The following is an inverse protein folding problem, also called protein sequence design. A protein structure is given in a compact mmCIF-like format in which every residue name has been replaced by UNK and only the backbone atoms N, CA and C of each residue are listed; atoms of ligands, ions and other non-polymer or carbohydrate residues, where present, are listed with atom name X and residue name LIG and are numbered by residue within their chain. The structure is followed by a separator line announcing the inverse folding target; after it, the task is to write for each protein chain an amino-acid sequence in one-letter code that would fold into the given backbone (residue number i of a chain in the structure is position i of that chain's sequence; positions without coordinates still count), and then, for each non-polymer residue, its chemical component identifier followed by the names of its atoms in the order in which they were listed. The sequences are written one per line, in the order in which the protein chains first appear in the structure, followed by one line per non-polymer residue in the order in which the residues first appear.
data_IF_160305668516
#
_entry.id   IF_160305668516
#
_cell.length_a   1.000
_cell.length_b   1.000
_cell.length_c   1.000
_cell.angle_alpha   90.00
_cell.angle_beta   90.00
_cell.angle_gamma   90.00
#
_symmetry.space_group_name_H-M   'P 1'
#
loop_
_entity.id
_entity.type
_entity.pdbx_description
1 polymer ?
#
# COMPACT_ATOMS: atom_id res chain seq x y z
N UNK A 1 22.33 -28.77 -0.35
CA UNK A 1 22.44 -26.66 -0.31
C UNK A 1 21.84 -26.20 -1.02
N UNK A 2 23.09 -26.52 -2.65
CA UNK A 2 22.24 -25.68 -3.70
C UNK A 2 20.92 -26.18 -4.41
N UNK A 3 20.59 -27.25 -4.76
CA UNK A 3 19.67 -28.30 -4.71
C UNK A 3 18.53 -28.31 -4.08
N UNK A 4 18.36 -27.71 -2.96
CA UNK A 4 17.65 -28.01 -1.61
C UNK A 4 16.95 -26.53 -1.63
N UNK A 5 17.75 -25.60 -2.29
CA UNK A 5 17.65 -24.02 -2.14
C UNK A 5 16.45 -23.94 -3.45
N UNK A 6 17.04 -24.56 -4.93
CA UNK A 6 16.12 -24.09 -5.39
C UNK A 6 15.14 -24.79 -5.73
N UNK A 7 14.74 -26.07 -5.12
CA UNK A 7 13.60 -27.37 -4.98
C UNK A 7 12.73 -26.31 -3.72
N UNK A 8 13.08 -25.90 -3.00
CA UNK A 8 12.07 -24.99 -2.50
C UNK A 8 11.89 -23.84 -2.54
N UNK A 9 12.52 -22.52 -3.66
CA UNK A 9 11.92 -21.58 -4.29
C UNK A 9 10.91 -22.41 -5.13
N UNK A 10 11.23 -23.13 -6.53
CA UNK A 10 10.43 -23.63 -7.05
C UNK A 10 9.32 -24.07 -6.51
N UNK A 11 9.18 -24.58 -5.44
CA UNK A 11 7.92 -25.73 -4.81
C UNK A 11 6.61 -24.90 -3.99
N UNK A 12 7.39 -23.38 -3.38
CA UNK A 12 6.85 -22.63 -2.88
C UNK A 12 6.89 -20.89 -3.47
N UNK A 13 6.89 -21.42 -4.71
CA UNK A 13 7.17 -20.18 -5.59
C UNK A 13 6.22 -19.00 -5.35
N UNK A 14 5.22 -19.36 -5.30
CA UNK A 14 3.81 -18.05 -4.89
C UNK A 14 3.56 -18.06 -3.53
N UNK A 15 4.63 -18.29 -2.83
CA UNK A 15 4.58 -18.17 -1.04
C UNK A 15 5.31 -17.21 -0.95
N UNK A 16 6.33 -16.66 -1.72
CA UNK A 16 7.05 -15.66 -1.48
C UNK A 16 6.41 -14.26 -2.04
N UNK A 17 6.96 -13.22 -1.77
CA UNK A 17 6.31 -11.96 -2.08
C UNK A 17 6.77 -11.57 -3.91
N UNK A 18 6.58 -11.52 -4.43
CA UNK A 18 6.78 -11.02 -6.15
C UNK A 18 6.12 -9.43 -6.32
N UNK A 19 6.87 -8.91 -7.04
CA UNK A 19 6.74 -7.15 -7.45
C UNK A 19 5.45 -7.67 -8.56
N UNK A 20 4.81 -8.57 -8.74
CA UNK A 20 3.25 -8.90 -9.86
C UNK A 20 2.04 -9.28 -9.02
N UNK A 21 1.85 -9.63 -7.40
CA UNK A 21 1.12 -9.48 -6.60
C UNK A 21 0.97 -8.48 -5.85
N UNK A 22 -0.59 -8.58 -5.62
CA UNK A 22 -1.01 -7.29 -4.98
C UNK A 22 -0.73 -7.15 -3.07
N UNK A 23 0.18 -6.83 -2.43
CA UNK A 23 0.00 -6.79 -1.22
C UNK A 23 -1.04 -6.74 -0.20
N UNK A 24 -1.28 -7.58 0.18
CA UNK A 24 -2.16 -7.57 1.42
C UNK A 24 -3.92 -8.25 0.98
N UNK A 25 -3.64 -8.70 0.19
CA UNK A 25 -4.97 -9.20 -0.13
C UNK A 25 -5.43 -10.60 0.34
N UNK A 26 -5.29 -10.46 2.00
CA UNK A 26 -5.53 -11.34 3.13
C UNK A 26 -7.13 -11.48 3.12
N UNK A 27 -7.73 -11.91 2.69
CA UNK A 27 -9.09 -12.05 3.21
C UNK A 27 -9.89 -12.33 4.46
N UNK A 28 -10.61 -11.34 5.05
CA UNK A 28 -10.96 -11.58 6.52
C UNK A 28 -10.05 -11.31 7.60
N UNK A 29 -8.90 -10.03 6.95
CA UNK A 29 -8.07 -9.34 7.98
C UNK A 29 -8.84 -7.22 8.04
N UNK A 30 -9.49 -7.44 7.32
CA UNK A 30 -10.18 -5.91 7.44
C UNK A 30 -10.49 -5.04 8.82
N UNK A 31 -9.84 -4.16 9.31
CA UNK A 31 -9.83 -3.52 10.57
C UNK A 31 -11.29 -2.74 10.41
N UNK A 32 -11.97 -2.54 11.66
CA UNK A 32 -13.17 -1.59 11.12
C UNK A 32 -12.85 -0.98 12.19
N UNK A 33 -12.33 1.03 11.96
CA UNK A 33 -11.74 1.75 12.91
C UNK A 33 -13.11 2.61 13.14
N UNK A 34 -13.49 2.42 14.38
CA UNK A 34 -14.93 3.85 14.62
C UNK A 34 -14.33 4.61 15.16
N UNK A 35 -15.23 5.65 15.34
CA UNK A 35 -14.50 7.45 15.70
C UNK A 35 -15.25 7.10 17.43
N UNK A 36 -14.04 7.96 18.16
CA UNK A 36 -15.57 8.01 18.92
C UNK A 36 -15.82 9.53 19.21
N UNK A 37 -16.27 10.41 18.45
CA UNK A 37 -16.86 11.39 18.02
C UNK A 37 -18.08 11.30 17.16
N UNK A 38 -18.87 12.47 16.97
CA UNK A 38 -20.03 12.07 15.47
C UNK A 38 -19.63 13.31 14.43
N UNK A 39 -20.62 13.45 13.51
CA UNK A 39 -20.48 13.64 12.49
C UNK A 39 -20.48 15.26 13.01
N UNK A 40 -19.70 15.96 11.82
CA UNK A 40 -19.85 15.58 10.56
C UNK A 40 -17.68 15.30 10.99
N UNK A 41 -17.50 14.06 10.19
CA UNK A 41 -16.00 13.32 9.81
C UNK A 41 -15.84 13.39 8.24
N UNK A 42 -14.22 13.75 8.18
CA UNK A 42 -13.24 13.97 8.84
C UNK A 42 -13.89 15.24 9.53
N UNK A 43 -12.59 16.14 10.18
CA UNK A 43 -12.09 17.16 9.90
C UNK A 43 -11.73 17.56 9.02
N UNK A 44 -12.34 18.59 8.09
CA UNK A 44 -11.58 19.50 7.07
C UNK A 44 -10.15 19.19 7.24
N UNK A 45 -9.17 19.43 6.53
CA UNK A 45 -7.97 19.34 6.31
C UNK A 45 -7.47 20.69 6.14
N UNK A 46 -7.09 20.81 7.92
CA UNK A 46 -7.15 22.24 7.82
C UNK A 46 -6.19 23.38 7.41
N UNK A 47 -5.53 22.31 6.68
CA UNK A 47 -3.53 22.74 6.06
C UNK A 47 -3.92 22.18 4.74
N UNK A 48 -2.98 22.55 3.89
CA UNK A 48 -2.62 21.68 2.43
C UNK A 48 -1.52 20.80 2.69
N UNK A 49 -1.35 20.10 1.96
CA UNK A 49 -0.06 19.54 2.20
C UNK A 49 1.31 20.09 2.16
N UNK A 50 2.18 19.92 2.88
CA UNK A 50 3.43 21.36 2.88
C UNK A 50 3.73 20.42 1.39
N UNK A 51 4.84 21.14 0.95
CA UNK A 51 5.16 21.34 -0.56
C UNK A 51 6.72 20.27 -0.31
N UNK A 52 6.16 19.50 -1.55
CA UNK A 52 8.00 19.14 -1.17
C UNK A 52 8.77 19.46 -2.46
N UNK A 53 10.03 19.19 -2.11
CA UNK A 53 10.98 19.97 -3.37
C UNK A 53 11.12 19.26 -4.64
N UNK A 54 11.41 19.42 -5.81
CA UNK A 54 11.34 18.50 -7.03
C UNK A 54 11.90 16.92 -6.61
N UNK A 55 13.13 17.26 -6.29
CA UNK A 55 13.72 15.83 -6.26
C UNK A 55 12.53 14.99 -5.00
N UNK A 56 12.17 15.13 -4.09
CA UNK A 56 11.66 14.65 -3.23
C UNK A 56 10.10 13.84 -4.07
N UNK A 57 9.46 14.94 -4.77
CA UNK A 57 8.41 14.62 -5.44
C UNK A 57 8.65 13.59 -6.58
N UNK A 58 10.19 13.85 -7.30
CA UNK A 58 9.87 12.77 -7.87
C UNK A 58 10.31 10.98 -7.15
N UNK A 59 10.91 10.79 -6.32
CA UNK A 59 11.51 9.87 -5.47
C UNK A 59 9.87 9.18 -5.02
N UNK A 60 8.92 9.99 -4.30
CA UNK A 60 7.77 9.97 -3.80
C UNK A 60 6.51 9.24 -5.18
N UNK A 61 6.80 9.95 -5.88
CA UNK A 61 5.63 9.54 -7.52
C UNK A 61 6.11 8.14 -7.68
N UNK A 62 7.32 7.86 -7.68
CA UNK A 62 7.93 6.39 -8.04
C UNK A 62 7.10 5.10 -7.41
N UNK A 63 7.29 5.37 -5.71
CA UNK A 63 6.72 4.83 -4.96
C UNK A 63 5.49 4.10 -4.12
N UNK A 64 4.80 5.82 -4.79
CA UNK A 64 3.10 6.25 -4.69
C UNK A 64 2.53 5.32 -6.18
N UNK A 65 3.67 5.07 -7.01
CA UNK A 65 2.94 4.31 -8.10
C UNK A 65 3.08 3.23 -7.92
N UNK A 66 3.84 2.66 -7.55
CA UNK A 66 4.11 0.95 -6.74
C UNK A 66 3.17 0.58 -5.82
N UNK A 67 2.81 1.30 -4.90
CA UNK A 67 1.86 1.31 -4.00
C UNK A 67 0.30 1.37 -4.75
N UNK A 68 -0.36 2.07 -5.68
CA UNK A 68 -1.50 1.64 -6.39
C UNK A 68 -1.18 0.60 -6.67
N UNK A 69 0.31 -0.34 -7.69
CA UNK A 69 -0.18 -1.38 -8.36
C UNK A 69 -0.11 -2.15 -7.53
N UNK A 70 0.19 -2.50 -6.74
CA UNK A 70 0.09 -3.68 -5.51
C UNK A 70 -0.97 -3.58 -4.63
N UNK A 71 -2.14 -2.43 -4.64
CA UNK A 71 -3.69 -2.35 -4.31
C UNK A 71 -3.45 -1.96 -2.83
N UNK A 72 -1.87 -1.33 -2.18
CA UNK A 72 -1.65 -0.72 -1.07
C UNK A 72 -2.62 0.59 -0.68
N UNK A 73 -2.42 1.55 -2.13
CA UNK A 73 -2.80 2.44 -2.44
C UNK A 73 -4.25 3.10 -3.20
N UNK A 74 -5.55 3.13 -3.20
CA UNK A 74 -6.21 3.32 -3.72
C UNK A 74 -6.97 5.30 -4.07
N UNK A 75 -6.88 5.42 -5.80
CA UNK A 75 -7.59 6.95 -5.34
C UNK A 75 -9.09 6.73 -4.59
N UNK A 76 -9.07 8.01 -3.60
CA UNK A 76 -10.50 8.11 -3.45
C UNK A 76 -10.91 9.43 -3.41
N UNK A 77 -12.23 10.05 -3.82
CA UNK A 77 -13.05 10.84 -4.31
C UNK A 77 -12.50 12.30 -3.75
N UNK A 78 -12.52 13.45 -4.28
CA UNK A 78 -12.87 14.72 -3.80
C UNK A 78 -14.48 14.68 -3.57
N UNK A 79 -14.70 15.64 -2.92
CA UNK A 79 -16.27 15.75 -3.09
C UNK A 79 -16.13 17.40 -3.29
#
# INVERSE_FOLDING_TARGET
MRNELIYVLYTYHTEFASDNEPLGEIKGNEVDITLNMDRPYPPVLRRPAYPASPRAREALEKHIQELIQLGVLRKVGHN
#
